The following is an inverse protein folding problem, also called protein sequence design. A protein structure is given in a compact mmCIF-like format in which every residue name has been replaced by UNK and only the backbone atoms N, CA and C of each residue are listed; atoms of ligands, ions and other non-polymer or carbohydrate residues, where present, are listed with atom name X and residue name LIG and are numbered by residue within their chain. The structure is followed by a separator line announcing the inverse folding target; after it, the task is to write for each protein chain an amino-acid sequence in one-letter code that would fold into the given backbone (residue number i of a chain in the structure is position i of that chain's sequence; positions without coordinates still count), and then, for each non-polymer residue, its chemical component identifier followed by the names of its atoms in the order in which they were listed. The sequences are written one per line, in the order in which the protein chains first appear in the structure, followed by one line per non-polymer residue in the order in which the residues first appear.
data_IF_303177337979
#
_entry.id   IF_303177337979
#
_cell.length_a   1.000
_cell.length_b   1.000
_cell.length_c   1.000
_cell.angle_alpha   90.00
_cell.angle_beta   90.00
_cell.angle_gamma   90.00
#
_symmetry.space_group_name_H-M   'P 1'
#
loop_
_entity.id
_entity.type
_entity.pdbx_description
1 polymer ?
#
# COMPACT_ATOMS: atom_id res chain seq x y z
N UNK A 1 7.09 -3.81 -7.82
CA UNK A 1 8.12 -2.73 -7.91
C UNK A 1 8.51 -2.56 -9.29
N UNK A 2 8.36 -1.09 -9.88
CA UNK A 2 8.49 -1.01 -11.51
C UNK A 2 9.71 0.77 -11.40
N UNK A 3 10.76 0.35 -11.22
CA UNK A 3 12.10 0.41 -11.59
C UNK A 3 13.49 -0.30 -11.08
N UNK A 4 14.51 0.48 -11.62
CA UNK A 4 15.93 -0.15 -11.69
C UNK A 4 16.52 0.08 -10.35
N UNK A 5 16.90 -0.83 -9.53
CA UNK A 5 17.80 -1.12 -8.41
C UNK A 5 19.04 -1.38 -8.90
N UNK A 6 19.86 -1.07 -8.25
CA UNK A 6 21.71 -1.52 -8.19
C UNK A 6 21.34 -3.13 -6.99
N UNK A 7 20.76 -2.62 -5.97
CA UNK A 7 20.33 -3.59 -5.14
C UNK A 7 19.64 -3.45 -3.66
N UNK A 8 19.08 -3.85 -3.06
CA UNK A 8 18.69 -3.78 -1.73
C UNK A 8 19.26 -4.09 -0.29
N UNK A 9 19.66 -3.13 0.29
CA UNK A 9 21.14 -3.86 1.48
C UNK A 9 20.20 -3.48 2.62
N UNK A 10 19.03 -2.82 2.96
CA UNK A 10 18.61 -2.76 4.20
C UNK A 10 18.25 -4.59 4.99
N UNK A 11 18.21 -4.42 6.33
CA UNK A 11 18.52 -5.03 6.81
C UNK A 11 18.46 -5.02 8.63
N UNK A 12 17.07 -5.41 9.37
CA UNK A 12 16.26 -4.86 10.00
C UNK A 12 17.45 -5.73 11.40
N UNK A 13 18.04 -6.86 11.00
CA UNK A 13 18.72 -7.35 12.17
C UNK A 13 20.10 -7.01 12.35
N UNK A 14 20.60 -6.02 11.27
CA UNK A 14 21.40 -5.38 11.66
C UNK A 14 21.45 -4.18 12.15
N UNK A 15 20.48 -4.02 12.56
CA UNK A 15 20.13 -2.79 13.75
C UNK A 15 20.82 -1.52 12.96
N UNK A 16 21.31 -1.09 11.44
CA UNK A 16 21.90 0.38 11.25
C UNK A 16 20.52 1.35 11.58
N UNK A 17 21.73 2.06 11.99
CA UNK A 17 20.40 3.71 12.52
C UNK A 17 20.75 4.74 11.12
N UNK A 18 21.30 4.55 10.35
CA UNK A 18 21.60 5.40 9.40
C UNK A 18 22.75 5.02 8.39
N UNK A 19 22.61 5.55 7.19
CA UNK A 19 24.30 5.51 6.19
C UNK A 19 25.02 6.64 6.30
N UNK A 20 25.65 6.46 5.91
CA UNK A 20 27.13 7.86 6.26
C UNK A 20 28.14 7.62 4.76
N UNK A 21 27.85 8.97 4.01
CA UNK A 21 28.66 9.38 3.00
C UNK A 21 29.81 9.28 3.37
N UNK A 22 30.85 9.12 2.48
CA UNK A 22 32.54 9.31 2.81
C UNK A 22 32.85 10.15 1.39
N UNK A 23 33.92 11.10 2.08
CA UNK A 23 34.78 12.04 1.35
C UNK A 23 35.01 11.24 0.08
N UNK A 24 34.83 11.71 -0.94
CA UNK A 24 36.01 11.50 -2.33
C UNK A 24 35.18 9.87 -2.72
N UNK A 25 34.18 9.20 -2.23
CA UNK A 25 33.80 7.63 -2.66
C UNK A 25 32.67 8.10 -3.30
N UNK A 26 32.09 7.07 -4.38
CA UNK A 26 31.30 6.87 -5.44
C UNK A 26 30.00 7.38 -4.58
N UNK A 27 28.89 7.90 -4.74
CA UNK A 27 27.75 7.32 -4.75
C UNK A 27 26.39 6.46 -4.99
N UNK A 28 26.04 5.56 -4.79
CA UNK A 28 25.03 4.53 -4.83
C UNK A 28 23.63 5.20 -4.83
N UNK A 29 22.99 4.22 -5.24
CA UNK A 29 21.20 4.38 -5.58
C UNK A 29 21.12 3.37 -3.91
N UNK A 30 21.51 2.26 -3.67
CA UNK A 30 21.46 1.46 -2.69
C UNK A 30 21.38 2.39 -1.34
N UNK A 31 22.69 3.00 -1.25
CA UNK A 31 22.82 3.78 -0.26
C UNK A 31 22.04 4.82 0.24
N UNK A 32 20.64 5.42 -1.03
CA UNK A 32 19.79 6.20 -0.55
C UNK A 32 18.81 5.92 -0.06
N UNK A 33 18.68 4.36 -1.22
CA UNK A 33 17.28 3.70 -0.74
C UNK A 33 17.78 3.15 0.87
N UNK A 34 18.34 2.50 1.51
CA UNK A 34 18.57 2.07 2.31
C UNK A 34 18.57 2.58 3.36
N UNK A 35 19.32 3.89 3.52
CA UNK A 35 18.84 4.91 4.39
C UNK A 35 17.62 6.08 4.26
N UNK A 36 16.47 5.43 3.60
CA UNK A 36 15.20 5.51 3.15
C UNK A 36 14.12 4.95 4.34
N UNK A 37 14.58 3.24 3.79
CA UNK A 37 13.52 2.11 4.48
C UNK A 37 14.53 2.25 6.25
N UNK A 38 15.53 2.60 6.83
CA UNK A 38 16.13 2.47 7.96
C UNK A 38 15.01 3.69 8.97
N UNK A 39 14.81 4.78 8.46
CA UNK A 39 14.21 6.21 8.79
C UNK A 39 12.81 5.27 8.74
N UNK A 40 12.30 4.88 7.94
CA UNK A 40 10.76 3.95 7.83
C UNK A 40 10.30 3.04 8.87
N UNK A 41 11.35 2.31 9.02
CA UNK A 41 11.44 1.20 9.45
C UNK A 41 11.15 1.40 11.43
N UNK A 42 11.93 2.42 11.44
CA UNK A 42 12.11 3.45 12.73
C UNK A 42 10.83 3.90 13.15
N UNK A 43 10.32 4.88 12.12
CA UNK A 43 9.07 5.41 12.29
C UNK A 43 8.33 5.04 12.43
N UNK A 44 7.54 3.28 12.10
CA UNK A 44 6.67 2.65 11.72
C UNK A 44 6.78 1.86 13.23
N UNK A 45 7.92 1.53 13.43
CA UNK A 45 8.17 0.96 14.94
C UNK A 45 7.57 1.56 15.79
N UNK A 46 8.42 2.80 15.99
CA UNK A 46 7.81 3.94 17.23
C UNK A 46 6.28 4.04 16.92
N UNK A 47 5.66 4.40 15.97
CA UNK A 47 4.34 4.74 15.86
C UNK A 47 3.26 3.19 16.50
N UNK A 48 4.35 2.32 15.73
CA UNK A 48 3.34 0.96 16.30
C UNK A 48 3.19 0.98 17.72
N UNK A 49 4.35 1.00 18.68
CA UNK A 49 5.17 0.70 20.03
C UNK A 49 4.15 1.86 21.21
N UNK A 50 4.03 3.04 20.29
CA UNK A 50 4.02 4.27 21.11
C UNK A 50 2.06 4.25 21.06
N UNK A 51 1.69 3.93 19.48
CA UNK A 51 0.24 4.17 19.40
C UNK A 51 -0.54 3.14 19.56
N UNK A 52 -0.06 1.91 18.84
CA UNK A 52 -0.55 0.66 19.00
C UNK A 52 -0.64 0.30 17.75
N UNK A 53 -2.02 -0.64 17.43
CA UNK A 53 -1.77 -1.40 15.62
C UNK A 53 -2.93 -0.62 14.62
N UNK A 54 -3.40 0.24 15.89
CA UNK A 54 -4.37 1.53 14.86
C UNK A 54 -4.43 2.34 16.21
N UNK A 55 -4.34 4.06 15.34
CA UNK A 55 -5.22 4.48 16.08
C UNK A 55 -4.63 5.91 15.44
N UNK A 56 -5.80 7.21 16.17
CA UNK A 56 -5.77 8.60 15.76
C UNK A 56 -5.11 9.48 16.55
N UNK A 57 -4.98 10.90 15.69
CA UNK A 57 -4.67 11.82 17.03
C UNK A 57 -5.83 12.58 17.63
N UNK A 58 -5.64 12.71 19.10
CA UNK A 58 -6.77 13.14 19.42
C UNK A 58 -7.68 14.65 19.38
N UNK A 59 -6.79 15.54 18.28
CA UNK A 59 -7.63 16.64 17.76
C UNK A 59 -7.62 16.31 16.20
N UNK A 60 -7.05 15.92 15.64
CA UNK A 60 -7.01 15.34 14.37
C UNK A 60 -7.24 14.01 13.95
N UNK A 61 -8.13 13.29 14.12
CA UNK A 61 -8.21 11.82 14.00
C UNK A 61 -9.66 11.96 12.95
N UNK A 62 -9.54 11.46 11.89
CA UNK A 62 -9.88 11.26 10.63
C UNK A 62 -10.67 9.75 10.35
N UNK A 63 -11.02 9.53 9.04
CA UNK A 63 -11.64 8.21 8.94
C UNK A 63 -12.77 8.26 9.66
N UNK A 64 -13.53 9.00 10.32
CA UNK A 64 -15.17 9.11 11.05
C UNK A 64 -16.02 8.48 9.84
N UNK A 65 -16.97 7.91 9.73
CA UNK A 65 -18.14 7.58 9.09
C UNK A 65 -19.23 8.54 9.96
N UNK A 66 -19.73 9.09 8.54
CA UNK A 66 -20.74 9.83 9.23
C UNK A 66 -22.15 10.29 8.13
N UNK A 67 -23.41 10.09 8.27
CA UNK A 67 -24.35 10.50 7.28
C UNK A 67 -24.77 12.13 7.33
N UNK A 68 -24.69 12.73 8.28
CA UNK A 68 -24.87 14.29 9.01
C UNK A 68 -23.59 14.98 9.70
N UNK A 69 -23.71 16.10 9.03
CA UNK A 69 -22.43 17.17 9.35
C UNK A 69 -22.78 17.69 10.87
N UNK A 70 -24.07 17.85 11.59
CA UNK A 70 -24.95 17.80 12.60
C UNK A 70 -23.76 17.74 13.41
N UNK A 71 -23.61 15.80 13.37
CA UNK A 71 -22.79 15.37 14.24
C UNK A 71 -21.48 15.33 14.57
N UNK A 72 -20.75 16.09 13.74
CA UNK A 72 -19.86 16.55 13.70
C UNK A 72 -19.22 17.85 14.52
N UNK A 73 -18.42 17.89 15.71
CA UNK A 73 -17.61 18.35 16.37
C UNK A 73 -16.73 20.01 15.65
N UNK A 74 -16.27 20.79 16.62
CA UNK A 74 -15.80 22.03 15.77
C UNK A 74 -14.40 21.33 15.15
N UNK A 75 -13.44 20.53 15.78
CA UNK A 75 -12.31 20.00 15.12
C UNK A 75 -12.45 19.31 14.29
N UNK A 76 -13.42 17.92 14.28
CA UNK A 76 -13.60 17.39 12.99
C UNK A 76 -14.25 18.32 11.58
N UNK A 77 -15.32 19.41 12.02
CA UNK A 77 -15.79 20.30 11.06
C UNK A 77 -14.60 20.88 10.16
N UNK A 78 -13.55 21.13 11.05
CA UNK A 78 -11.84 21.80 9.71
C UNK A 78 -12.23 20.56 8.75
N UNK A 79 -11.76 19.72 8.59
CA UNK A 79 -11.64 18.83 7.59
C UNK A 79 -12.90 18.87 6.10
N UNK A 80 -14.16 19.44 6.69
CA UNK A 80 -14.93 19.48 5.50
C UNK A 80 -14.52 20.44 4.35
N UNK A 81 -14.93 19.83 3.42
CA UNK A 81 -14.22 20.69 2.31
C UNK A 81 -15.49 22.12 2.13
N UNK A 82 -14.44 23.34 1.66
CA UNK A 82 -14.96 24.92 1.10
C UNK A 82 -16.25 24.80 0.65
N UNK A 83 -16.30 23.85 -0.70
CA UNK A 83 -17.69 23.52 -1.21
C UNK A 83 -18.82 22.41 -0.50
N UNK A 84 -19.77 22.89 -0.69
CA UNK A 84 -20.93 21.82 0.20
C UNK A 84 -20.78 20.50 -0.37
N UNK A 85 -20.79 19.23 0.66
CA UNK A 85 -21.08 18.51 0.35
C UNK A 85 -22.23 17.92 -0.22
N UNK A 86 -21.99 16.96 -1.32
CA UNK A 86 -22.76 16.13 -1.97
C UNK A 86 -24.10 15.71 -1.15
N UNK A 87 -25.42 15.77 -2.26
CA UNK A 87 -26.32 14.39 -1.24
C UNK A 87 -26.21 13.05 -1.21
N UNK A 88 -26.39 12.68 -0.17
CA UNK A 88 -26.19 11.52 0.34
C UNK A 88 -27.14 10.17 -0.49
N UNK A 89 -26.66 9.60 -1.37
CA UNK A 89 -27.33 8.57 -1.96
C UNK A 89 -27.57 7.71 -0.50
N UNK A 90 -29.13 7.05 -0.68
CA UNK A 90 -29.03 5.94 -0.23
C UNK A 90 -28.12 4.09 -0.06
N UNK A 91 -28.10 4.34 1.43
CA UNK A 91 -26.51 3.45 1.87
C UNK A 91 -25.48 4.06 1.09
N UNK A 92 -24.96 5.08 0.45
CA UNK A 92 -23.83 5.83 1.11
C UNK A 92 -23.30 7.04 2.34
N UNK A 93 -22.21 7.08 2.67
CA UNK A 93 -22.31 7.70 4.04
C UNK A 93 -20.71 8.42 3.66
N UNK A 94 -20.61 9.51 4.69
CA UNK A 94 -19.38 10.51 4.07
C UNK A 94 -17.93 9.78 4.98
N UNK A 95 -16.82 9.64 4.65
CA UNK A 95 -15.27 9.62 5.24
C UNK A 95 -14.97 10.84 5.61
N UNK A 96 -14.70 11.17 6.78
CA UNK A 96 -14.22 12.38 7.41
C UNK A 96 -12.74 12.36 6.92
N UNK A 97 -12.52 13.67 6.81
CA UNK A 97 -10.28 13.90 6.53
C UNK A 97 -10.03 14.08 7.83
N UNK A 98 -8.25 13.82 7.75
CA UNK A 98 -8.08 14.16 8.91
C UNK A 98 -6.33 12.85 8.57
N UNK A 99 -5.97 12.18 9.99
CA UNK A 99 -5.29 11.46 9.83
C UNK A 99 -5.43 9.99 10.95
N UNK A 100 -4.71 9.00 10.61
CA UNK A 100 -4.82 7.84 11.24
C UNK A 100 -3.90 6.70 10.84
N UNK A 101 -3.40 6.15 11.82
CA UNK A 101 -2.18 4.85 12.02
C UNK A 101 -2.27 3.86 12.06
N UNK A 102 -2.30 2.89 10.74
CA UNK A 102 -2.67 1.27 10.67
C UNK A 102 -1.45 0.68 10.76
N UNK A 103 -1.27 -0.03 11.15
CA UNK A 103 0.27 -0.71 11.74
C UNK A 103 1.51 0.04 11.64
N UNK A 104 1.58 1.31 12.20
CA UNK A 104 2.16 2.15 11.97
C UNK A 104 2.65 3.07 11.31
N UNK A 105 1.66 2.86 10.12
CA UNK A 105 1.64 3.46 8.39
C UNK A 105 0.91 4.46 9.05
N UNK A 106 1.42 6.23 8.32
CA UNK A 106 0.11 7.37 8.54
C UNK A 106 -0.45 7.14 7.02
N UNK A 107 -1.67 7.70 7.35
CA UNK A 107 -2.49 7.42 6.42
C UNK A 107 -3.22 9.06 6.76
N UNK A 108 -3.32 9.38 5.43
CA UNK A 108 -4.28 11.19 5.72
C UNK A 108 -5.15 11.08 4.83
N UNK A 109 -6.45 11.83 4.95
CA UNK A 109 -7.77 12.27 3.74
C UNK A 109 -7.53 13.56 4.17
N UNK A 110 -7.35 14.54 3.12
CA UNK A 110 -7.20 15.75 2.57
C UNK A 110 -8.71 16.16 3.30
N UNK A 111 -9.44 15.90 2.75
CA UNK A 111 -11.22 16.71 3.10
C UNK A 111 -12.09 14.95 3.21
N UNK A 112 -13.49 15.77 3.86
CA UNK A 112 -14.35 14.51 3.80
C UNK A 112 -14.74 14.21 2.53
N UNK A 113 -14.89 12.76 2.16
CA UNK A 113 -14.87 12.71 0.62
C UNK A 113 -16.63 11.10 0.68
N UNK A 114 -17.00 11.33 0.17
CA UNK A 114 -18.26 9.73 -0.37
C UNK A 114 -17.59 8.54 -0.12
N UNK A 115 -18.21 7.50 0.45
CA UNK A 115 -17.34 6.35 0.30
C UNK A 115 -17.76 5.87 -0.83
N UNK A 116 -18.34 6.15 -1.65
CA UNK A 116 -18.18 5.78 -2.81
C UNK A 116 -17.67 6.81 -4.24
N UNK A 117 -16.71 7.86 -3.61
CA UNK A 117 -15.76 8.45 -4.06
C UNK A 117 -14.51 8.68 -3.92
N UNK A 118 -14.55 7.83 -2.64
CA UNK A 118 -13.06 7.50 -2.09
C UNK A 118 -12.17 7.29 -3.01
N UNK A 119 -11.01 8.18 -2.79
CA UNK A 119 -9.72 7.85 -3.74
C UNK A 119 -9.53 6.83 -3.84
N UNK A 120 -8.58 6.21 -5.02
CA UNK A 120 -7.73 4.57 -5.12
C UNK A 120 -8.93 3.76 -4.93
N UNK A 121 -10.17 3.83 -4.46
CA UNK A 121 -11.62 2.88 -4.53
C UNK A 121 -12.91 2.97 -5.37
N UNK A 122 -13.29 4.10 -5.88
CA UNK A 122 -14.51 4.39 -6.31
C UNK A 122 -15.07 2.86 -6.12
N UNK A 123 -16.50 3.34 -5.02
CA UNK A 123 -17.00 2.12 -4.82
C UNK A 123 -18.85 2.37 -5.24
N UNK A 124 -19.48 1.37 -5.54
CA UNK A 124 -21.04 1.39 -5.26
C UNK A 124 -21.21 2.00 -3.80
N UNK A 125 -22.58 2.40 -3.51
CA UNK A 125 -23.40 2.09 -1.77
C UNK A 125 -23.63 0.98 -1.46
N UNK A 126 -23.70 0.98 -0.01
CA UNK A 126 -24.11 -0.12 0.56
C UNK A 126 -25.67 -0.60 -0.13
N UNK A 127 -25.72 -1.97 -0.82
CA UNK A 127 -27.05 -2.24 -1.40
C UNK A 127 -28.03 -2.56 -0.37
N UNK A 128 -27.70 -3.77 0.60
CA UNK A 128 -28.43 -4.25 1.29
C UNK A 128 -28.17 -3.57 3.28
N UNK A 129 -29.32 -3.47 3.86
CA UNK A 129 -29.36 -3.44 5.15
C UNK A 129 -29.13 -4.75 6.15
N UNK A 130 -27.85 -3.51 6.84
CA UNK A 130 -27.58 -4.71 8.13
C UNK A 130 -26.29 -4.62 8.66
N UNK A 131 -26.07 -4.74 9.53
CA UNK A 131 -24.76 -4.76 10.27
C UNK A 131 -23.37 -5.00 9.15
N UNK A 132 -22.42 -3.59 9.15
CA UNK A 132 -21.45 -3.78 8.28
C UNK A 132 -20.17 -3.47 9.38
N UNK A 133 -19.07 -4.40 9.23
CA UNK A 133 -17.97 -3.63 9.51
C UNK A 133 -17.12 -3.17 8.31
N UNK A 134 -17.12 -1.87 8.96
CA UNK A 134 -15.81 -1.51 7.93
C UNK A 134 -14.68 -0.83 8.48
N UNK A 135 -13.24 -1.12 7.38
CA UNK A 135 -11.92 -1.61 7.67
C UNK A 135 -11.01 -1.11 6.61
N UNK A 136 -10.20 0.19 7.02
CA UNK A 136 -8.60 0.42 6.58
C UNK A 136 -8.48 -0.17 5.67
N UNK A 137 -7.97 -0.63 4.74
CA UNK A 137 -6.61 -1.60 4.24
C UNK A 137 -5.65 -0.38 3.37
N UNK A 138 -4.75 -0.46 4.16
CA UNK A 138 -3.30 0.59 3.94
C UNK A 138 -2.39 -0.58 3.57
N UNK A 139 -1.97 0.17 1.46
CA UNK A 139 -0.19 -0.51 1.43
C UNK A 139 0.19 0.79 1.06
N UNK A 140 1.47 0.47 0.66
CA UNK A 140 2.37 1.34 0.06
C UNK A 140 2.69 0.97 -1.46
N UNK A 141 1.94 1.51 -2.86
CA UNK A 141 1.87 1.71 -3.97
C UNK A 141 3.39 2.68 -4.62
N UNK A 142 3.94 1.88 -5.75
CA UNK A 142 5.11 1.85 -6.42
C UNK A 142 4.49 3.10 -7.51
N UNK A 143 4.79 4.53 -7.44
CA UNK A 143 4.47 5.40 -8.43
C UNK A 143 5.81 5.72 -9.40
N UNK A 144 5.37 5.65 -10.78
CA UNK A 144 6.60 6.35 -11.65
C UNK A 144 6.08 7.39 -12.69
N UNK A 145 7.05 8.10 -13.00
CA UNK A 145 6.77 9.20 -14.22
C UNK A 145 5.71 8.96 -15.28
N UNK A 146 5.39 7.50 -15.30
CA UNK A 146 4.49 7.26 -16.20
C UNK A 146 2.78 7.44 -15.55
N UNK A 147 2.90 7.34 -14.61
CA UNK A 147 2.00 7.59 -13.34
C UNK A 147 1.85 9.01 -12.97
N UNK A 148 2.46 9.46 -12.64
CA UNK A 148 2.80 10.88 -12.28
C UNK A 148 3.50 11.52 -13.17
N UNK A 149 3.07 12.24 -14.62
CA UNK A 149 3.76 13.09 -14.91
C UNK A 149 4.86 13.96 -14.33
N UNK A 150 4.90 14.89 -13.38
CA UNK A 150 5.41 16.00 -12.71
C UNK A 150 6.93 15.36 -12.01
N UNK A 151 6.90 13.81 -11.72
CA UNK A 151 7.71 13.14 -11.13
C UNK A 151 8.83 13.66 -12.20
N UNK A 152 9.24 13.69 -13.57
CA UNK A 152 10.30 13.58 -14.53
C UNK A 152 10.85 15.39 -14.28
N UNK A 153 12.09 15.45 -14.52
CA UNK A 153 12.95 16.46 -14.37
C UNK A 153 12.67 17.01 -15.59
N UNK A 154 11.89 18.44 -15.62
CA UNK A 154 11.84 19.26 -16.96
C UNK A 154 13.15 19.52 -17.16
N UNK A 155 13.66 20.16 -16.14
CA UNK A 155 14.91 21.10 -16.61
C UNK A 155 16.43 20.02 -17.30
N UNK A 156 15.96 18.73 -17.30
CA UNK A 156 17.01 17.64 -17.91
C UNK A 156 16.50 17.04 -19.16
N UNK A 157 15.52 17.43 -19.88
CA UNK A 157 14.75 16.94 -21.05
C UNK A 157 13.82 16.03 -20.70
N UNK A 158 13.48 15.71 -18.89
CA UNK A 158 12.31 14.45 -19.07
C UNK A 158 13.12 13.26 -19.09
N UNK A 159 14.62 12.90 -18.51
CA UNK A 159 15.08 11.64 -17.51
C UNK A 159 14.10 11.74 -16.29
N UNK A 160 13.86 9.59 -16.28
CA UNK A 160 13.23 9.98 -14.96
C UNK A 160 14.74 9.61 -14.11
N UNK A 161 14.60 10.75 -12.78
CA UNK A 161 15.46 10.47 -11.91
C UNK A 161 15.37 9.52 -10.80
N UNK A 162 14.44 8.85 -10.38
CA UNK A 162 13.25 8.27 -9.51
C UNK A 162 12.00 8.25 -9.27
N UNK A 163 11.45 7.24 -8.88
CA UNK A 163 10.37 7.10 -8.40
C UNK A 163 10.27 7.30 -6.94
N UNK A 164 8.33 7.27 -6.77
CA UNK A 164 7.89 7.47 -5.47
C UNK A 164 7.34 6.27 -4.54
N UNK A 165 6.97 6.24 -3.92
CA UNK A 165 5.89 5.34 -2.48
C UNK A 165 5.00 6.33 -2.23
N UNK A 166 3.87 6.05 -2.79
CA UNK A 166 2.42 6.64 -2.30
C UNK A 166 2.03 5.57 -1.14
N UNK A 167 1.13 5.90 -0.19
CA UNK A 167 0.35 5.17 1.04
C UNK A 167 -0.42 5.51 0.31
N UNK A 168 -1.21 4.18 0.05
CA UNK A 168 -2.70 3.99 -0.65
C UNK A 168 -3.63 3.97 0.65
N UNK A 169 -4.84 4.18 1.04
CA UNK A 169 -5.78 3.82 1.89
C UNK A 169 -7.26 3.42 0.77
N UNK A 170 -7.64 2.41 1.50
CA UNK A 170 -9.10 2.32 0.68
C UNK A 170 -9.83 1.73 1.97
N UNK A 171 -11.23 2.68 2.13
CA UNK A 171 -11.95 2.08 3.04
C UNK A 171 -12.86 1.19 2.52
N UNK A 172 -12.84 -0.28 2.92
CA UNK A 172 -14.02 -1.48 2.31
C UNK A 172 -14.78 -1.86 3.64
N UNK A 173 -15.91 -2.40 3.17
CA UNK A 173 -17.20 -2.77 3.90
C UNK A 173 -17.38 -4.23 4.10
N UNK A 174 -17.54 -5.10 5.35
CA UNK A 174 -17.96 -6.21 5.06
C UNK A 174 -19.38 -6.80 5.83
N UNK A 175 -20.83 -7.16 5.16
CA UNK A 175 -21.50 -7.15 5.71
C UNK A 175 -21.47 -8.39 6.58
N UNK A 176 -21.67 -8.14 8.25
CA UNK A 176 -21.92 -9.31 9.13
C UNK A 176 -23.17 -9.93 9.43
N UNK A 177 -23.71 -9.49 9.66
CA UNK A 177 -25.62 -9.15 9.85
C UNK A 177 -26.54 -9.04 8.90
N UNK A 178 -27.71 -10.05 8.61
CA UNK A 178 -28.66 -9.16 8.09
C UNK A 178 -29.65 -8.38 9.08
N UNK A 179 -30.26 -7.50 8.68
CA UNK A 179 -31.17 -6.27 9.01
C UNK A 179 -31.92 -7.38 10.19
N UNK A 180 -32.54 -8.59 9.86
CA UNK A 180 -33.56 -8.99 10.42
C UNK A 180 -32.99 -9.97 11.69
N UNK A 181 -31.38 -10.19 11.67
CA UNK A 181 -31.20 -11.00 12.73
C UNK A 181 -30.02 -10.38 13.38
N UNK A 182 -29.97 -8.82 13.55
CA UNK A 182 -29.14 -8.01 13.99
C UNK A 182 -28.79 -8.82 15.61
N UNK A 183 -27.95 -8.84 16.23
CA UNK A 183 -27.13 -9.00 17.35
C UNK A 183 -26.21 -7.83 17.86
N UNK A 184 -26.35 -7.47 19.13
CA UNK A 184 -25.63 -6.99 20.02
C UNK A 184 -24.41 -7.35 19.89
N UNK A 185 -23.55 -6.58 18.82
CA UNK A 185 -21.67 -6.74 18.44
C UNK A 185 -21.07 -5.29 19.35
N UNK A 186 -19.95 -5.52 19.76
CA UNK A 186 -19.03 -4.51 20.23
C UNK A 186 -17.69 -4.41 19.77
N UNK A 187 -17.12 -3.82 20.01
CA UNK A 187 -15.47 -3.86 19.42
C UNK A 187 -14.45 -5.00 20.06
N UNK A 188 -14.96 -5.85 20.55
CA UNK A 188 -14.75 -7.21 20.83
C UNK A 188 -15.39 -8.32 20.10
N UNK A 189 -15.82 -8.25 19.36
CA UNK A 189 -17.14 -9.44 18.76
C UNK A 189 -16.09 -9.56 17.91
N UNK A 190 -16.33 -10.93 17.33
CA UNK A 190 -15.30 -11.89 16.04
C UNK A 190 -16.44 -11.92 14.98
N UNK A 191 -15.93 -11.27 13.86
CA UNK A 191 -16.84 -12.14 13.19
C UNK A 191 -16.17 -12.46 11.63
N UNK A 192 -16.65 -14.14 11.38
CA UNK A 192 -16.14 -15.05 10.56
C UNK A 192 -15.68 -14.00 9.48
N UNK A 193 -16.80 -12.95 8.65
CA UNK A 193 -16.93 -12.84 7.43
C UNK A 193 -16.16 -11.57 7.76
N UNK A 194 -14.99 -11.39 8.64
CA UNK A 194 -14.25 -10.38 8.49
C UNK A 194 -13.05 -10.45 8.56
N UNK A 195 -13.15 -11.97 9.43
CA UNK A 195 -11.67 -12.73 9.47
C UNK A 195 -11.45 -13.12 7.83
N UNK A 196 -12.22 -13.52 7.47
CA UNK A 196 -11.95 -13.93 5.89
C UNK A 196 -11.71 -13.19 4.97
N UNK A 197 -12.16 -11.92 5.36
CA UNK A 197 -12.32 -10.92 3.88
C UNK A 197 -10.20 -10.46 4.36
N UNK A 198 -10.09 -10.17 5.92
CA UNK A 198 -8.58 -9.64 6.14
C UNK A 198 -7.75 -10.69 6.35
N UNK A 199 -8.22 -11.84 6.23
CA UNK A 199 -7.05 -12.99 6.23
C UNK A 199 -6.09 -12.46 5.01
N UNK A 200 -4.51 -12.76 6.37
CA UNK A 200 -3.09 -12.75 5.50
C UNK A 200 -3.05 -13.56 4.42
N UNK A 201 -2.52 -12.96 2.68
CA UNK A 201 -2.41 -14.40 1.93
C UNK A 201 -1.23 -14.87 2.15
N UNK A 202 -1.88 -15.97 1.96
CA UNK A 202 -0.65 -16.83 1.97
C UNK A 202 -0.01 -17.31 0.75
N UNK A 203 -0.56 -16.96 -0.08
CA UNK A 203 0.42 -17.11 -1.58
C UNK A 203 1.98 -16.43 -1.66
N UNK A 204 3.07 -17.47 -2.06
CA UNK A 204 4.27 -17.50 -1.91
C UNK A 204 4.52 -17.55 -3.14
N UNK A 205 5.73 -16.61 -3.87
CA UNK A 205 6.11 -16.41 -5.54
C UNK A 205 7.45 -17.35 -5.20
N UNK A 206 7.80 -18.35 -6.20
CA UNK A 206 9.30 -18.70 -6.44
C UNK A 206 9.82 -18.58 -7.93
N UNK A 207 10.36 -17.78 -8.11
CA UNK A 207 11.18 -17.70 -8.77
C UNK A 207 12.66 -18.56 -9.45
N UNK A 208 12.66 -18.90 -10.35
CA UNK A 208 14.09 -19.04 -10.66
C UNK A 208 15.11 -19.12 -12.14
N UNK A 209 15.89 -19.27 -11.88
CA UNK A 209 16.44 -19.14 -13.28
C UNK A 209 16.80 -20.68 -13.94
N UNK A 210 16.28 -20.88 -15.19
CA UNK A 210 16.50 -22.63 -15.43
C UNK A 210 17.79 -22.82 -15.50
N UNK A 211 17.62 -24.39 -14.79
CA UNK A 211 18.72 -25.07 -14.57
C UNK A 211 19.68 -25.06 -16.24
N UNK A 212 21.03 -25.18 -15.43
CA UNK A 212 21.65 -25.60 -16.71
C UNK A 212 21.46 -26.91 -16.87
N UNK A 213 21.41 -27.70 -17.96
CA UNK A 213 21.36 -29.28 -18.29
C UNK A 213 22.57 -29.93 -17.92
N UNK A 214 22.15 -31.10 -16.43
CA UNK A 214 23.63 -31.82 -16.36
C UNK A 214 24.34 -32.33 -17.79
N UNK A 215 25.63 -31.95 -17.84
CA UNK A 215 26.53 -32.26 -18.90
C UNK A 215 27.39 -33.75 -18.75
N UNK A 216 27.14 -34.28 -20.02
CA UNK A 216 27.91 -35.33 -19.89
C UNK A 216 28.89 -35.49 -20.52
N UNK A 217 29.71 -34.59 -21.09
CA UNK A 217 30.84 -34.23 -21.85
C UNK A 217 31.63 -33.08 -21.34
N UNK A 218 32.85 -33.32 -20.57
CA UNK A 218 33.82 -32.45 -20.16
C UNK A 218 34.30 -30.96 -20.52
N UNK A 219 34.32 -31.14 -22.02
CA UNK A 219 34.97 -29.82 -23.14
C UNK A 219 34.00 -29.01 -23.69
N UNK A 220 32.90 -29.15 -23.56
CA UNK A 220 31.43 -28.57 -24.10
C UNK A 220 31.23 -27.80 -23.36
N UNK A 221 31.43 -26.30 -23.04
CA UNK A 221 30.64 -25.32 -22.34
C UNK A 221 29.48 -25.38 -23.04
N UNK A 222 28.16 -25.37 -21.90
CA UNK A 222 26.50 -25.34 -22.64
C UNK A 222 26.16 -23.73 -23.23
N UNK A 223 25.71 -23.76 -23.54
CA UNK A 223 24.90 -22.12 -24.25
C UNK A 223 24.41 -22.16 -22.13
N UNK A 224 25.22 -21.54 -21.64
CA UNK A 224 25.32 -21.39 -20.21
C UNK A 224 23.94 -20.59 -19.97
N UNK A 225 23.34 -20.85 -19.09
CA UNK A 225 21.85 -20.42 -18.18
C UNK A 225 22.31 -18.30 -18.75
N UNK A 226 20.97 -18.15 -19.23
CA UNK A 226 21.57 -16.47 -19.83
C UNK A 226 21.72 -15.61 -18.89
N UNK A 227 22.45 -15.57 -17.48
CA UNK A 227 23.08 -15.10 -16.88
C UNK A 227 24.32 -14.63 -16.68
N UNK A 228 24.82 -14.17 -17.64
CA UNK A 228 26.63 -13.79 -17.40
C UNK A 228 27.09 -12.04 -17.00
N UNK A 229 26.09 -11.12 -17.18
CA UNK A 229 26.04 -9.89 -16.76
C UNK A 229 25.73 -9.35 -16.02
N UNK A 230 26.39 -8.28 -15.39
CA UNK A 230 25.49 -7.17 -14.69
C UNK A 230 24.13 -6.80 -14.64
N UNK A 231 23.17 -7.28 -15.52
CA UNK A 231 22.62 -6.35 -15.93
C UNK A 231 21.57 -6.42 -14.85
N UNK A 232 20.00 -5.29 -14.75
CA UNK A 232 19.22 -5.51 -13.77
C UNK A 232 18.60 -7.22 -13.69
N UNK A 233 18.79 -7.56 -12.04
CA UNK A 233 17.76 -8.71 -11.78
C UNK A 233 16.70 -8.70 -11.19
N UNK A 234 16.04 -7.37 -11.20
CA UNK A 234 14.76 -7.22 -10.80
C UNK A 234 13.82 -7.50 -11.80
N UNK A 235 12.61 -8.67 -11.27
CA UNK A 235 11.59 -8.56 -11.66
C UNK A 235 9.93 -7.95 -11.58
N UNK A 236 9.80 -7.91 -12.23
CA UNK A 236 8.33 -6.92 -12.09
C UNK A 236 7.34 -8.01 -12.31
N UNK A 237 6.46 -8.55 -11.27
CA UNK A 237 5.31 -9.41 -11.46
C UNK A 237 4.20 -8.78 -10.75
N UNK A 238 3.15 -8.61 -11.83
CA UNK A 238 2.07 -8.13 -11.54
C UNK A 238 0.69 -9.09 -11.81
N UNK A 239 -0.23 -8.68 -11.10
CA UNK A 239 -1.65 -9.43 -10.86
C UNK A 239 -2.35 -8.49 -11.97
N UNK A 240 -2.60 -9.22 -13.26
CA UNK A 240 -3.53 -8.36 -13.99
C UNK A 240 -4.95 -8.64 -14.00
N UNK A 241 -5.17 -9.82 -13.66
CA UNK A 241 -6.70 -10.49 -13.27
C UNK A 241 -6.39 -11.31 -11.56
N UNK A 242 -7.33 -10.65 -10.96
CA UNK A 242 -6.95 -11.85 -9.81
C UNK A 242 -8.03 -12.85 -10.18
N UNK A 243 -7.91 -13.92 -9.34
CA UNK A 243 -8.53 -15.20 -9.31
C UNK A 243 -8.15 -16.67 -8.29
N UNK A 244 -8.12 -17.43 -8.41
CA UNK A 244 -8.16 -18.68 -8.04
C UNK A 244 -7.05 -19.63 -9.03
N UNK A 245 -6.39 -20.74 -8.50
CA UNK A 245 -5.52 -21.29 -9.84
C UNK A 245 -6.49 -21.54 -10.92
N UNK A 246 -5.75 -21.20 -12.23
CA UNK A 246 -6.08 -21.45 -13.45
C UNK A 246 -7.10 -20.30 -13.54
N UNK A 247 -6.90 -19.26 -12.85
CA UNK A 247 -8.08 -18.04 -13.28
C UNK A 247 -6.93 -16.98 -13.53
N UNK A 248 -6.20 -16.85 -12.51
CA UNK A 248 -5.47 -15.94 -12.13
C UNK A 248 -4.39 -15.30 -13.30
N UNK A 249 -4.43 -14.30 -13.55
CA UNK A 249 -3.63 -13.90 -14.84
C UNK A 249 -2.35 -12.51 -14.15
N UNK A 250 -1.15 -12.83 -14.46
CA UNK A 250 0.05 -12.44 -14.13
C UNK A 250 1.03 -11.82 -15.66
N UNK A 251 0.96 -10.83 -15.32
CA UNK A 251 2.07 -9.99 -16.03
C UNK A 251 3.72 -10.19 -15.59
N UNK A 252 4.74 -10.21 -16.41
CA UNK A 252 6.08 -9.85 -15.82
C UNK A 252 6.71 -9.40 -16.61
N UNK A 253 7.90 -8.79 -16.01
CA UNK A 253 8.85 -7.96 -16.98
C UNK A 253 10.22 -7.80 -16.85
N UNK A 254 11.32 -7.73 -16.94
CA UNK A 254 12.32 -8.18 -16.85
C UNK A 254 12.93 -6.25 -16.92
N UNK A 255 12.49 -6.04 -17.67
CA UNK A 255 12.94 -4.55 -17.81
C UNK A 255 12.27 -3.55 -17.35
N UNK A 256 12.14 -2.74 -16.37
CA UNK A 256 11.43 -2.27 -15.16
C UNK A 256 11.11 -0.55 -15.41
#
# INVERSE_FOLDING_TARGET
MKGDFTRWTFSREKHYSSVRMQQGRVQMDADWNEQTDIAAHRIETEALDVIGRCGAPARDAGFRLFTDVSRLNADERRWLPATPLPALETGDFFILGGRYYVDGILVENESAVLFSQQPDLPSEPLKEPGLYVAYLDVWRRHITALEDPSIREVALGGPDHGTRTKTVWQLKTVRVQDRNALQRANCGTDFEEYRAATAVPTGRMRARAKPEEDQTTPCVLPPGAGFRRLENQLYCVEIHRSGGFGTAAFKWSREN
#
